data_IF_408948280466
#
_entry.id   IF_408948280466
#
_cell.length_a   1.000
_cell.length_b   1.000
_cell.length_c   1.000
_cell.angle_alpha   90.00
_cell.angle_beta   90.00
_cell.angle_gamma   90.00
#
_symmetry.space_group_name_H-M   'P 1'
#
loop_
_entity.id
_entity.type
_entity.pdbx_description
1 polymer ?
#
# COMPACT_ATOMS: atom_id res chain seq x y z
N UNK A 1 -2.55 -18.35 17.02
CA UNK A 1 -2.48 -17.32 18.13
C UNK A 1 -1.07 -17.32 18.51
N UNK A 2 -0.16 -15.87 18.55
CA UNK A 2 0.98 -16.07 19.10
C UNK A 2 0.61 -15.74 20.95
N UNK A 3 1.41 -16.38 21.88
CA UNK A 3 1.46 -16.43 23.10
C UNK A 3 1.60 -15.39 23.21
N UNK A 4 1.07 -14.83 24.66
CA UNK A 4 1.28 -13.59 25.70
C UNK A 4 3.06 -13.08 25.62
N UNK A 5 3.41 -13.87 26.20
CA UNK A 5 4.80 -14.45 25.57
C UNK A 5 5.75 -13.41 25.00
N UNK A 6 5.65 -14.23 24.07
CA UNK A 6 6.13 -13.95 22.57
C UNK A 6 5.68 -12.76 22.14
N UNK A 7 4.45 -11.91 22.57
CA UNK A 7 4.10 -10.76 22.04
C UNK A 7 4.39 -9.61 22.73
N UNK A 8 5.09 -9.78 24.02
CA UNK A 8 5.72 -8.87 25.00
C UNK A 8 7.54 -8.83 24.28
N UNK A 9 8.07 -10.45 24.03
CA UNK A 9 9.50 -10.14 23.50
C UNK A 9 9.66 -9.77 22.33
N UNK A 10 8.59 -10.00 21.37
CA UNK A 10 8.80 -9.13 19.80
C UNK A 10 8.63 -7.27 20.58
N UNK A 11 7.88 -6.95 20.98
CA UNK A 11 7.44 -5.54 21.41
C UNK A 11 8.93 -4.72 22.27
N UNK A 12 9.25 -5.77 23.01
CA UNK A 12 10.75 -5.77 23.61
C UNK A 12 11.80 -5.71 22.76
N UNK A 13 11.77 -6.21 21.44
CA UNK A 13 12.43 -6.31 20.75
C UNK A 13 12.44 -5.01 19.34
N UNK A 14 11.47 -4.41 19.03
CA UNK A 14 10.39 -3.26 18.86
C UNK A 14 11.28 -2.26 18.94
N UNK A 15 11.28 -1.78 20.23
CA UNK A 15 11.84 -1.35 21.35
C UNK A 15 13.26 -1.00 21.06
N UNK A 16 13.99 -2.22 21.13
CA UNK A 16 15.34 -1.95 21.13
C UNK A 16 16.00 -0.97 19.83
N UNK A 17 14.79 -1.86 18.67
CA UNK A 17 15.79 -1.68 17.64
C UNK A 17 15.26 0.40 17.00
N UNK A 18 13.85 0.71 18.03
CA UNK A 18 13.76 2.01 18.08
C UNK A 18 15.17 2.95 18.78
N UNK A 19 15.46 2.44 19.82
CA UNK A 19 16.61 2.61 21.01
C UNK A 19 18.07 2.71 20.02
N UNK A 20 18.04 1.99 19.10
CA UNK A 20 19.47 1.87 18.24
C UNK A 20 19.48 2.57 16.76
N UNK A 21 18.22 2.80 16.49
CA UNK A 21 17.97 3.90 15.38
C UNK A 21 17.56 3.21 13.91
N UNK A 22 17.56 1.71 14.33
CA UNK A 22 16.98 0.81 13.00
C UNK A 22 15.85 0.60 12.88
N UNK A 23 14.82 1.15 13.55
CA UNK A 23 13.34 1.71 13.64
C UNK A 23 12.52 2.59 13.84
N UNK A 24 12.45 3.89 12.67
CA UNK A 24 11.61 4.85 13.49
C UNK A 24 10.61 5.33 13.83
N UNK A 25 10.36 5.90 15.02
CA UNK A 25 9.53 5.83 16.40
C UNK A 25 7.80 5.92 14.98
N UNK A 26 8.40 6.68 13.93
CA UNK A 26 6.83 6.50 12.55
C UNK A 26 6.61 5.23 12.18
N UNK A 27 7.63 4.47 11.99
CA UNK A 27 7.79 3.12 11.38
C UNK A 27 7.12 1.99 12.65
N UNK A 28 6.93 2.33 13.91
CA UNK A 28 6.53 1.80 15.27
C UNK A 28 4.88 2.04 15.17
N UNK A 29 4.58 3.22 15.05
CA UNK A 29 3.50 3.83 15.14
C UNK A 29 2.44 3.16 13.85
N UNK A 30 3.13 3.36 12.40
CA UNK A 30 2.39 2.61 11.85
C UNK A 30 1.73 1.48 11.74
N UNK A 31 2.88 0.27 12.41
CA UNK A 31 2.19 -0.79 12.90
C UNK A 31 1.46 -0.98 13.72
N UNK A 32 1.53 -0.22 15.26
CA UNK A 32 -0.11 -0.32 16.14
C UNK A 32 -0.91 0.38 14.87
N UNK A 33 -0.84 1.10 14.12
CA UNK A 33 -2.21 1.75 13.44
C UNK A 33 -2.76 0.98 12.30
N UNK A 34 -2.05 -0.11 12.05
CA UNK A 34 -2.24 -1.16 11.06
C UNK A 34 -2.49 -2.65 12.21
N UNK A 35 -2.73 -2.36 13.34
CA UNK A 35 -2.85 -3.53 14.72
C UNK A 35 -2.08 -4.39 14.66
N UNK A 36 -1.17 -4.13 14.57
CA UNK A 36 0.13 -5.24 14.83
C UNK A 36 0.92 -5.38 16.37
N UNK A 37 0.03 -6.73 16.75
CA UNK A 37 0.49 -6.64 18.15
C UNK A 37 1.26 -6.36 19.47
N UNK A 38 2.31 -6.47 18.50
CA UNK A 38 3.67 -6.42 19.25
C UNK A 38 4.03 -4.50 19.54
N UNK A 39 3.95 -4.31 18.07
CA UNK A 39 4.32 -2.52 18.38
C UNK A 39 2.77 -1.48 19.28
N UNK A 40 1.29 -2.47 18.95
CA UNK A 40 0.58 -1.81 20.08
C UNK A 40 1.21 -2.18 21.42
N UNK A 41 1.41 -3.33 22.19
CA UNK A 41 2.18 -3.86 23.12
C UNK A 41 3.40 -2.80 23.87
N UNK A 42 3.89 -2.59 22.38
CA UNK A 42 5.64 -1.66 22.69
C UNK A 42 5.27 -0.44 22.93
N UNK A 43 4.20 0.32 22.26
CA UNK A 43 3.54 2.05 22.24
C UNK A 43 2.59 1.97 23.75
N UNK A 44 2.14 1.08 24.06
CA UNK A 44 0.96 0.87 25.25
C UNK A 44 -0.09 2.06 24.93
N UNK A 45 0.02 2.89 25.76
CA UNK A 45 -0.84 4.10 26.30
C UNK A 45 -0.83 4.50 24.77
N UNK A 46 0.25 4.91 24.42
CA UNK A 46 0.58 5.99 23.40
C UNK A 46 0.22 4.97 22.06
N UNK A 47 -0.06 4.12 21.69
CA UNK A 47 -0.41 3.29 20.69
C UNK A 47 -1.72 4.42 19.78
N UNK A 48 -1.53 4.29 18.82
CA UNK A 48 -2.82 5.16 17.91
C UNK A 48 -3.98 4.38 17.41
N UNK A 49 -5.13 4.92 18.11
CA UNK A 49 -6.84 4.31 17.66
C UNK A 49 -6.57 3.93 16.43
N UNK A 50 -6.82 2.88 16.63
CA UNK A 50 -7.27 2.17 14.65
C UNK A 50 -8.92 2.66 14.32
N UNK A 51 -8.93 3.00 13.35
CA UNK A 51 -10.03 3.79 12.95
C UNK A 51 -11.08 2.32 12.27
N UNK A 52 -12.25 2.05 13.08
CA UNK A 52 -13.37 0.98 12.17
C UNK A 52 -13.21 1.22 10.56
N UNK A 53 -13.55 3.17 10.67
CA UNK A 53 -14.22 3.28 9.42
C UNK A 53 -12.78 3.46 8.31
N UNK A 54 -12.77 3.00 7.31
CA UNK A 54 -11.65 2.75 6.50
C UNK A 54 -11.09 3.77 5.76
N UNK A 55 -11.85 4.63 5.37
CA UNK A 55 -11.74 6.49 5.21
C UNK A 55 -10.75 6.99 6.08
N UNK A 56 -11.14 7.08 7.10
CA UNK A 56 -10.43 7.61 8.49
C UNK A 56 -9.05 6.87 8.96
N UNK A 57 -8.83 5.62 8.59
CA UNK A 57 -7.87 4.44 8.78
C UNK A 57 -6.90 5.26 7.83
N UNK A 58 -7.55 5.08 6.50
CA UNK A 58 -6.66 5.88 5.12
C UNK A 58 -6.08 6.70 5.26
N UNK A 59 -6.53 8.00 5.77
CA UNK A 59 -6.50 9.56 6.15
C UNK A 59 -5.66 9.22 6.89
N UNK A 60 -5.44 8.65 8.32
CA UNK A 60 -4.42 8.53 9.17
C UNK A 60 -2.58 8.23 8.54
N UNK A 61 -3.07 6.84 7.62
CA UNK A 61 -2.11 6.44 6.88
C UNK A 61 -1.37 7.49 6.34
N UNK A 62 -2.09 8.26 5.41
CA UNK A 62 -1.69 8.97 4.74
C UNK A 62 -0.76 10.05 5.22
N UNK A 63 -1.04 10.48 6.28
CA UNK A 63 -0.40 11.42 6.90
C UNK A 63 0.98 11.10 7.63
N UNK A 64 1.45 9.85 6.79
CA UNK A 64 2.49 9.46 7.66
C UNK A 64 3.88 10.05 6.11
N UNK A 65 3.03 10.03 5.07
CA UNK A 65 3.99 10.44 4.14
C UNK A 65 3.80 9.60 2.44
N UNK A 66 4.12 10.39 1.87
CA UNK A 66 4.08 10.01 0.28
C UNK A 66 4.53 8.50 0.38
N UNK A 67 5.75 8.08 0.79
CA UNK A 67 6.20 6.50 1.25
C UNK A 67 4.72 5.58 1.17
N UNK A 68 4.17 6.09 2.17
CA UNK A 68 2.97 5.04 3.25
C UNK A 68 2.07 5.18 1.99
N UNK A 69 1.62 5.96 1.37
CA UNK A 69 0.51 6.27 0.52
C UNK A 69 0.66 5.51 -0.73
N UNK A 70 1.73 5.72 -1.62
CA UNK A 70 2.62 4.92 -2.62
C UNK A 70 2.47 3.77 -2.54
N UNK A 71 2.49 2.96 -1.24
CA UNK A 71 2.70 1.59 -1.03
C UNK A 71 1.22 1.09 -0.77
N UNK A 72 0.28 1.95 -0.07
CA UNK A 72 -1.09 1.76 -0.32
C UNK A 72 -1.94 1.32 -2.13
N UNK A 73 -1.47 2.54 -2.62
CA UNK A 73 -1.58 2.38 -4.21
C UNK A 73 -1.07 1.29 -4.92
N UNK A 74 0.46 1.48 -4.66
CA UNK A 74 0.94 -0.29 -5.33
C UNK A 74 -0.10 -1.49 -4.79
N UNK A 75 -0.20 -1.65 -3.72
CA UNK A 75 -1.18 -2.61 -3.11
C UNK A 75 -1.98 -3.05 -3.11
N UNK A 76 -2.81 -1.90 -3.66
CA UNK A 76 -4.07 -2.14 -4.14
C UNK A 76 -4.25 -2.42 -5.92
N UNK A 77 -3.37 -1.63 -6.42
CA UNK A 77 -3.04 -2.08 -7.62
C UNK A 77 -2.88 -3.38 -7.70
N UNK A 78 -2.21 -4.12 -7.23
CA UNK A 78 -1.59 -5.75 -7.58
C UNK A 78 -2.84 -6.55 -6.97
N UNK A 79 -3.94 -5.91 -6.12
CA UNK A 79 -5.21 -6.62 -5.86
C UNK A 79 -5.74 -6.74 -6.94
N UNK A 80 -6.06 -5.81 -7.75
CA UNK A 80 -7.15 -5.33 -8.86
C UNK A 80 -6.43 -6.49 -10.25
N UNK A 81 -5.25 -6.41 -10.41
CA UNK A 81 -4.45 -6.93 -11.68
C UNK A 81 -5.29 -8.23 -11.71
N UNK A 82 -5.66 -9.17 -10.86
CA UNK A 82 -6.34 -10.42 -11.79
C UNK A 82 -7.59 -9.67 -12.10
N UNK A 83 -8.37 -9.22 -11.99
CA UNK A 83 -9.82 -8.92 -12.18
C UNK A 83 -9.61 -8.68 -13.78
N UNK A 84 -8.37 -7.83 -14.70
CA UNK A 84 -7.91 -7.59 -15.96
C UNK A 84 -8.24 -8.89 -16.33
N UNK A 85 -6.87 -9.71 -15.63
CA UNK A 85 -6.19 -11.30 -15.98
C UNK A 85 -7.50 -11.85 -16.31
N UNK A 86 -8.37 -12.18 -15.44
CA UNK A 86 -9.31 -12.96 -15.73
C UNK A 86 -10.84 -12.40 -16.75
N UNK A 87 -10.72 -11.49 -16.84
CA UNK A 87 -12.00 -10.60 -17.58
C UNK A 87 -11.02 -11.10 -19.22
N UNK A 88 -9.52 -11.41 -19.46
CA UNK A 88 -8.67 -11.38 -20.41
C UNK A 88 -8.84 -10.09 -21.50
N UNK A 89 -8.75 -9.12 -20.36
CA UNK A 89 -8.58 -7.43 -20.91
C UNK A 89 -7.36 -6.75 -21.74
N UNK A 90 -7.58 -6.35 -22.80
CA UNK A 90 -6.08 -6.16 -23.73
C UNK A 90 -5.29 -5.08 -22.47
N UNK A 91 -5.70 -4.30 -21.61
CA UNK A 91 -5.12 -3.32 -20.30
C UNK A 91 -4.43 -4.36 -19.82
N UNK A 92 -4.53 -5.58 -19.67
CA UNK A 92 -3.80 -6.65 -18.46
C UNK A 92 -2.49 -6.36 -18.19
N UNK A 93 -1.79 -6.68 -19.41
CA UNK A 93 0.13 -6.02 -19.67
C UNK A 93 0.32 -5.04 -19.45
N UNK A 94 -0.05 -4.07 -20.07
CA UNK A 94 0.29 -2.55 -19.59
C UNK A 94 0.17 -2.33 -17.90
N UNK A 95 -1.12 -2.75 -17.13
CA UNK A 95 -1.46 -2.73 -15.80
C UNK A 95 -0.37 -3.44 -14.67
N UNK A 96 0.40 -4.87 -15.34
CA UNK A 96 0.94 -5.39 -14.82
C UNK A 96 2.77 -4.53 -14.81
N UNK A 97 2.83 -4.18 -16.20
CA UNK A 97 4.24 -3.66 -16.33
C UNK A 97 3.82 -2.32 -15.35
N UNK A 98 2.41 -1.19 -15.24
CA UNK A 98 3.00 -0.32 -14.61
C UNK A 98 2.99 -0.53 -13.20
N UNK A 99 2.25 -1.67 -12.53
CA UNK A 99 2.21 -2.29 -11.09
C UNK A 99 4.11 -2.29 -10.38
N UNK A 100 4.61 -3.14 -11.87
CA UNK A 100 5.96 -3.49 -11.50
C UNK A 100 6.72 -2.65 -11.44
N UNK A 101 6.46 -1.46 -12.24
CA UNK A 101 6.88 0.32 -12.35
C UNK A 101 6.95 0.82 -10.68
N UNK A 102 5.94 1.10 -10.18
CA UNK A 102 5.90 1.35 -9.02
C UNK A 102 6.37 0.14 -7.91
N UNK A 103 6.24 -0.65 -8.10
CA UNK A 103 7.05 -1.63 -7.13
C UNK A 103 8.31 -1.42 -7.54
N UNK A 104 9.30 -1.12 -8.43
CA UNK A 104 10.38 -0.66 -8.73
C UNK A 104 11.52 0.34 -8.25
N UNK A 105 10.30 1.12 -7.85
CA UNK A 105 10.42 2.77 -7.48
C UNK A 105 10.62 2.96 -6.12
N UNK A 106 9.25 1.83 -5.48
CA UNK A 106 9.18 1.62 -3.92
C UNK A 106 10.61 1.37 -3.66
N UNK A 107 11.24 0.30 -4.22
CA UNK A 107 12.40 -0.49 -3.47
C UNK A 107 13.91 0.25 -4.38
N UNK A 108 13.83 1.36 -5.24
CA UNK A 108 14.89 2.55 -5.43
C UNK A 108 14.30 3.97 -6.05
N UNK A 109 13.72 4.20 -5.09
CA UNK A 109 13.50 5.94 -5.67
C UNK A 109 14.37 6.44 -6.40
N UNK A 110 14.84 6.49 -7.41
CA UNK A 110 15.59 7.27 -8.14
C UNK A 110 15.19 7.71 -8.98
N UNK A 111 15.92 8.96 -9.89
CA UNK A 111 15.04 9.53 -11.13
C UNK A 111 14.95 8.36 -12.40
N UNK A 112 15.67 7.48 -12.60
CA UNK A 112 15.65 6.20 -13.53
C UNK A 112 14.96 5.76 -13.43
N UNK A 113 14.38 5.08 -12.12
CA UNK A 113 12.71 4.56 -11.74
C UNK A 113 11.82 5.44 -11.97
N UNK A 114 11.94 6.17 -11.57
CA UNK A 114 10.76 7.37 -11.77
C UNK A 114 10.56 7.90 -13.16
N UNK A 115 11.83 8.15 -13.96
CA UNK A 115 10.87 7.76 -15.69
C UNK A 115 10.55 6.68 -16.46
N UNK A 116 10.71 5.58 -15.65
CA UNK A 116 10.79 4.47 -16.67
C UNK A 116 9.12 4.28 -16.09
N UNK A 117 8.69 4.52 -14.82
CA UNK A 117 7.25 4.44 -14.38
C UNK A 117 6.33 5.73 -15.19
N UNK A 118 6.56 7.02 -15.17
CA UNK A 118 5.94 7.28 -15.41
C UNK A 118 5.72 7.04 -17.51
N UNK A 119 7.02 6.26 -17.88
CA UNK A 119 6.32 6.07 -19.40
C UNK A 119 4.98 4.31 -19.53
N UNK A 120 5.30 3.72 -18.05
CA UNK A 120 4.20 2.68 -18.24
C UNK A 120 3.16 3.04 -17.30
N UNK A 121 2.99 3.77 -16.95
CA UNK A 121 1.72 5.21 -16.47
C UNK A 121 0.88 5.39 -18.01
N UNK A 122 2.11 6.16 -18.73
CA UNK A 122 0.68 6.50 -19.91
C UNK A 122 0.56 5.70 -20.97
N UNK A 123 1.20 4.24 -20.86
CA UNK A 123 0.61 3.46 -21.39
C UNK A 123 -0.42 2.77 -20.83
N UNK A 124 -0.52 2.30 -19.92
CA UNK A 124 -1.46 1.48 -18.71
C UNK A 124 -2.95 2.59 -19.12
N UNK A 125 -2.77 4.20 -18.70
CA UNK A 125 -4.02 5.01 -19.22
C UNK A 125 -4.23 4.93 -20.54
N UNK A 126 -3.68 4.70 -21.37
CA UNK A 126 -3.69 4.86 -22.64
C UNK A 126 -4.82 3.22 -23.12
N UNK A 127 -4.35 2.18 -22.45
CA UNK A 127 -4.88 0.57 -22.54
C UNK A 127 -6.45 0.58 -21.97
N UNK A 128 -6.45 1.31 -20.75
CA UNK A 128 -7.71 1.81 -19.68
C UNK A 128 -8.74 2.19 -20.61
N UNK A 129 -8.31 2.73 -21.75
CA UNK A 129 -10.19 3.13 -22.64
C UNK A 129 -10.44 2.37 -23.30
N UNK A 130 -9.37 1.07 -23.75
CA UNK A 130 -10.15 0.22 -24.54
C UNK A 130 -10.94 -1.20 -23.80
N UNK A 131 -11.06 -0.97 -22.26
CA UNK A 131 -11.75 -1.56 -21.26
C UNK A 131 -13.59 -2.13 -21.60
N UNK A 132 -13.82 -2.81 -21.28
CA UNK A 132 -15.33 -3.13 -20.99
C UNK A 132 -16.00 -2.81 -20.40
N UNK A 133 -16.00 -2.95 -19.06
CA UNK A 133 -16.81 -2.96 -17.69
C UNK A 133 -16.01 -1.59 -16.79
N UNK A 134 -16.87 -0.81 -16.19
CA UNK A 134 -16.31 -0.16 -15.33
C UNK A 134 -14.90 -1.06 -14.66
N UNK A 135 -15.50 -1.80 -13.73
CA UNK A 135 -14.32 -2.62 -12.99
C UNK A 135 -13.01 -2.83 -13.50
N UNK A 136 -13.02 -3.32 -14.74
CA UNK A 136 -12.06 -2.97 -15.67
C UNK A 136 -11.30 -2.00 -15.55
N UNK A 137 -12.20 -1.06 -15.88
CA UNK A 137 -11.46 0.51 -16.01
C UNK A 137 -11.05 0.97 -14.81
N UNK A 138 -11.80 1.11 -13.60
CA UNK A 138 -10.95 1.02 -12.27
C UNK A 138 -9.92 0.07 -11.78
N UNK A 139 -9.64 -1.22 -12.20
CA UNK A 139 -8.52 -2.01 -12.26
C UNK A 139 -7.21 -1.52 -13.21
N UNK A 140 -7.64 -1.23 -14.22
CA UNK A 140 -6.56 -0.58 -15.14
C UNK A 140 -5.88 1.15 -14.71
N UNK A 141 -7.28 1.84 -14.60
CA UNK A 141 -6.31 3.47 -13.81
C UNK A 141 -5.59 2.94 -12.50
N UNK A 142 -6.37 2.41 -11.49
CA UNK A 142 -5.43 2.05 -10.12
C UNK A 142 -3.97 1.08 -10.54
N UNK A 143 -3.75 0.98 -11.67
CA UNK A 143 -2.72 -0.35 -11.98
C UNK A 143 -1.45 1.23 -12.56
N UNK A 144 -2.53 2.46 -13.15
CA UNK A 144 -1.79 3.12 -13.63
C UNK A 144 -1.49 3.95 -12.69
N UNK A 145 -2.13 4.66 -11.96
CA UNK A 145 -1.76 5.47 -10.44
C UNK A 145 -0.45 4.35 -9.66
N UNK A 146 -0.39 3.40 -10.00
CA UNK A 146 0.90 2.58 -9.15
C UNK A 146 1.77 3.40 -9.99
N UNK A 147 2.00 3.10 -11.51
CA UNK A 147 3.63 4.25 -11.82
C UNK A 147 3.25 5.78 -11.35
N UNK A 148 2.48 6.14 -11.42
CA UNK A 148 2.75 7.77 -11.32
C UNK A 148 3.10 8.03 -9.71
N UNK A 149 3.05 7.45 -9.00
CA UNK A 149 3.33 7.92 -7.44
C UNK A 149 5.07 8.16 -7.33
N UNK A 150 5.74 7.74 -8.20
CA UNK A 150 7.33 8.50 -7.83
C UNK A 150 7.54 10.06 -8.41
N UNK A 151 6.14 10.29 -9.13
CA UNK A 151 6.49 11.54 -10.12
C UNK A 151 5.54 12.62 -9.59
N UNK A 152 4.47 12.29 -8.89
CA UNK A 152 3.20 13.18 -8.30
C UNK A 152 2.57 12.56 -6.97
N UNK A 153 2.67 13.60 -6.01
CA UNK A 153 1.80 13.08 -4.45
C UNK A 153 0.49 12.80 -4.40
N UNK A 154 0.31 11.26 -4.64
CA UNK A 154 -1.62 10.92 -4.72
C UNK A 154 -1.32 10.26 -3.37
N UNK A 155 -2.78 11.20 -2.34
CA UNK A 155 -3.32 10.38 -1.76
C UNK A 155 -4.15 9.27 -1.84
N UNK A 156 -4.00 8.17 -0.91
CA UNK A 156 -4.53 6.93 -1.96
C UNK A 156 -5.71 6.94 -1.23
N UNK A 157 -6.38 7.61 -0.68
CA UNK A 157 -7.88 7.85 0.02
C UNK A 157 -8.55 7.63 -1.44
N UNK A 158 -8.82 7.74 -2.18
CA UNK A 158 -9.82 7.73 -3.77
C UNK A 158 -9.17 6.19 -4.19
N UNK A 159 -7.95 5.52 -4.50
CA UNK A 159 -7.59 5.01 -4.71
C UNK A 159 -8.14 3.53 -4.06
N UNK A 160 -8.19 3.58 -2.71
CA UNK A 160 -8.25 2.71 -1.56
C UNK A 160 -10.09 2.23 -1.69
N UNK A 161 -10.45 3.22 -1.98
CA UNK A 161 -11.72 3.55 -1.98
C UNK A 161 -12.47 2.89 -2.79
N UNK A 162 -11.91 2.87 -4.44
CA UNK A 162 -12.78 2.67 -5.03
C UNK A 162 -12.06 1.58 -5.73
N UNK A 163 -11.13 0.59 -5.18
CA UNK A 163 -10.91 -0.92 -5.01
C UNK A 163 -11.49 -1.36 -3.94
N UNK A 164 -12.17 -0.89 -2.75
CA UNK A 164 -12.68 -1.78 -1.83
C UNK A 164 -13.61 -1.84 -2.32
N UNK A 165 -14.42 -0.93 -3.45
CA UNK A 165 -15.83 -1.39 -4.11
C UNK A 165 -15.67 -1.87 -4.81
N UNK A 166 -14.66 -2.07 -5.63
CA UNK A 166 -14.71 -3.64 -6.10
C UNK A 166 -14.30 -5.16 -5.44
N UNK A 167 -13.52 -5.09 -4.72
CA UNK A 167 -13.06 -6.53 -3.83
C UNK A 167 -13.51 -6.82 -2.50
N UNK A 168 -14.72 -5.53 -1.68
CA UNK A 168 -14.23 -5.12 -0.08
C UNK A 168 -13.29 -4.49 0.22
N UNK A 169 -13.76 -3.92 1.31
CA UNK A 169 -12.99 -3.57 2.43
C UNK A 169 -11.79 -3.59 2.88
N UNK A 170 -12.34 -5.14 3.69
CA UNK A 170 -11.59 -5.73 4.10
C UNK A 170 -10.55 -6.70 3.72
N UNK A 171 -10.73 -6.89 2.43
CA UNK A 171 -9.62 -7.55 1.28
C UNK A 171 -8.63 -6.51 1.22
N UNK A 172 -8.69 -5.51 1.41
CA UNK A 172 -8.28 -4.07 1.03
C UNK A 172 -7.11 -3.77 2.10
N UNK A 173 -8.13 -3.80 3.66
CA UNK A 173 -6.95 -3.94 4.71
C UNK A 173 -6.16 -4.59 5.38
N UNK A 174 -6.69 -5.98 4.36
CA UNK A 174 -5.58 -7.38 4.93
C UNK A 174 -4.41 -7.11 4.16
N UNK A 175 -4.76 -7.00 2.99
CA UNK A 175 -3.30 -6.50 1.48
C UNK A 175 -2.51 -5.41 2.53
N UNK A 176 -2.71 -4.02 2.68
CA UNK A 176 -2.26 -3.27 2.79
C UNK A 176 -1.47 -3.50 4.47
N UNK A 177 -2.13 -3.91 5.49
CA UNK A 177 -1.71 -4.60 6.72
C UNK A 177 -0.48 -5.17 6.52
N UNK A 178 -0.45 -5.79 5.86
CA UNK A 178 0.41 -6.73 5.21
C UNK A 178 1.75 -6.36 4.54
N UNK A 179 1.54 -5.64 3.74
CA UNK A 179 2.48 -5.31 3.22
C UNK A 179 3.09 -3.82 4.11
N UNK A 180 2.33 -3.30 4.72
CA UNK A 180 2.82 -1.60 5.54
C UNK A 180 3.81 -2.77 6.38
N UNK A 181 2.98 -4.14 7.22
CA UNK A 181 3.97 -4.46 8.57
C UNK A 181 5.22 -5.09 7.90
N UNK A 182 5.70 -5.42 6.43
CA UNK A 182 6.62 -6.03 5.71
C UNK A 182 7.60 -4.95 5.80
N UNK A 183 7.17 -4.13 5.13
CA UNK A 183 8.05 -2.44 4.61
C UNK A 183 9.14 -2.25 6.15
N UNK A 184 7.90 -1.74 7.30
CA UNK A 184 7.92 -1.12 8.22
C UNK A 184 9.23 -1.51 8.95
N UNK A 185 8.71 -3.09 9.18
CA UNK A 185 9.62 -4.17 10.02
C UNK A 185 10.96 -4.54 9.12
N UNK A 186 11.49 -4.13 8.36
CA UNK A 186 12.93 -4.28 7.23
C UNK A 186 13.91 -2.85 8.06
#
# INVERSE_FOLDING_TARGET
MASDSDVVVKASKLLRRVRRGDLSRDRLEILALIDYPPAVEALGAEAPSVPRDMKRWIKKLDAYGPGVSARMIVTCARLLLPVLVEAGAAAATEADDAVRMGEAWLEDPSEATARTALMAHSRAVAAAVQVRTDAEETAALVAAFAALVPTTPIPAMDIVADTADTLSAEAVRRAVRRDLARWALR
#
